data_IF_984212379373
#
_entry.id   IF_984212379373
#
_cell.length_a   1.000
_cell.length_b   1.000
_cell.length_c   1.000
_cell.angle_alpha   90.00
_cell.angle_beta   90.00
_cell.angle_gamma   90.00
#
_symmetry.space_group_name_H-M   'P 1'
#
loop_
_entity.id
_entity.type
_entity.pdbx_description
1 polymer ?
#
# COMPACT_ATOMS: atom_id res chain seq x y z
N UNK A 1 -1.90 -37.67 -8.46
CA UNK A 1 -1.92 -37.36 -9.98
C UNK A 1 -3.55 -36.43 -9.68
N UNK A 2 -3.22 -35.68 -9.67
CA UNK A 2 -4.47 -34.30 -9.64
C UNK A 2 -3.73 -33.38 -10.98
N UNK A 3 -4.19 -33.62 -11.72
CA UNK A 3 -3.72 -32.07 -12.98
C UNK A 3 -4.35 -30.96 -12.44
N UNK A 4 -3.85 -30.24 -12.56
CA UNK A 4 -4.82 -28.62 -12.25
C UNK A 4 -5.16 -28.46 -13.99
N UNK A 5 -5.86 -28.10 -14.20
CA UNK A 5 -6.89 -27.81 -15.44
C UNK A 5 -6.32 -26.39 -15.31
N UNK A 6 -5.57 -25.74 -16.67
CA UNK A 6 -5.44 -24.37 -16.75
C UNK A 6 -6.75 -23.98 -17.24
N UNK A 7 -7.26 -22.99 -16.66
CA UNK A 7 -8.51 -22.38 -17.55
C UNK A 7 -7.96 -21.41 -18.23
N UNK A 8 -8.37 -21.91 -19.72
CA UNK A 8 -8.12 -21.27 -20.93
C UNK A 8 -9.66 -20.08 -20.88
N UNK A 9 -9.37 -18.89 -20.65
CA UNK A 9 -10.10 -17.73 -20.69
C UNK A 9 -10.31 -17.06 -21.95
N UNK A 10 -10.02 -17.77 -23.18
CA UNK A 10 -10.36 -17.78 -24.97
C UNK A 10 -12.06 -18.53 -25.16
N UNK A 11 -12.45 -19.05 -23.85
CA UNK A 11 -13.75 -19.91 -23.84
C UNK A 11 -15.09 -19.48 -23.37
N UNK A 12 -14.98 -18.39 -22.53
CA UNK A 12 -16.01 -18.17 -21.74
C UNK A 12 -16.62 -16.64 -22.42
N UNK A 13 -17.80 -17.23 -23.16
CA UNK A 13 -18.60 -15.94 -24.32
C UNK A 13 -19.12 -15.25 -22.67
N UNK A 14 -19.82 -15.30 -21.73
CA UNK A 14 -20.39 -14.92 -21.08
C UNK A 14 -19.22 -14.40 -19.54
N UNK A 15 -18.10 -14.69 -19.77
CA UNK A 15 -17.09 -14.19 -18.66
C UNK A 15 -17.48 -12.73 -18.13
N UNK A 16 -17.60 -11.35 -18.64
CA UNK A 16 -17.53 -10.37 -18.21
C UNK A 16 -19.55 -10.13 -18.17
N UNK A 17 -20.04 -10.45 -18.63
CA UNK A 17 -21.79 -10.22 -18.45
C UNK A 17 -22.26 -11.37 -16.86
N UNK A 18 -21.03 -12.07 -17.03
CA UNK A 18 -21.10 -13.33 -15.70
C UNK A 18 -20.56 -12.65 -14.50
N UNK A 19 -19.47 -11.76 -14.26
CA UNK A 19 -19.19 -11.28 -13.77
C UNK A 19 -19.86 -9.70 -13.35
N UNK A 20 -20.50 -9.12 -14.21
CA UNK A 20 -20.89 -7.72 -14.34
C UNK A 20 -22.43 -8.49 -13.39
N UNK A 21 -22.93 -9.66 -14.07
CA UNK A 21 -24.37 -10.21 -13.31
C UNK A 21 -24.43 -10.51 -11.59
N UNK A 22 -22.73 -10.80 -11.61
CA UNK A 22 -22.55 -10.73 -10.09
C UNK A 22 -22.58 -9.89 -9.19
N UNK A 23 -22.66 -8.90 -9.29
CA UNK A 23 -22.41 -7.72 -8.52
C UNK A 23 -23.10 -6.57 -9.21
N UNK A 24 -24.45 -6.61 -9.44
CA UNK A 24 -25.66 -5.54 -9.82
C UNK A 24 -25.79 -4.61 -9.11
N UNK A 25 -25.27 -4.15 -8.41
CA UNK A 25 -24.88 -3.03 -7.28
C UNK A 25 -23.64 -2.36 -8.04
N UNK A 26 -22.87 -3.21 -8.36
CA UNK A 26 -21.47 -2.23 -8.86
C UNK A 26 -22.14 -1.00 -9.85
N UNK A 27 -21.84 -0.21 -9.58
CA UNK A 27 -21.99 1.41 -10.41
C UNK A 27 -21.15 1.56 -10.94
N UNK A 28 -20.33 1.73 -11.84
CA UNK A 28 -19.32 2.36 -12.93
C UNK A 28 -18.84 3.44 -12.32
N UNK A 29 -17.62 3.98 -12.17
CA UNK A 29 -17.65 5.49 -11.66
C UNK A 29 -18.03 6.76 -12.78
N UNK A 30 -18.79 7.30 -11.96
CA UNK A 30 -19.36 8.65 -13.11
C UNK A 30 -18.70 9.71 -12.31
N UNK A 31 -17.99 10.67 -12.79
CA UNK A 31 -17.78 11.71 -12.32
C UNK A 31 -18.58 12.58 -12.19
N UNK A 32 -19.27 13.11 -11.40
CA UNK A 32 -20.35 13.93 -10.86
C UNK A 32 -19.18 15.64 -10.48
N UNK A 33 -20.47 16.28 -9.80
CA UNK A 33 -19.82 17.38 -9.17
C UNK A 33 -19.39 16.64 -7.54
N UNK A 34 -18.55 17.33 -6.84
CA UNK A 34 -17.93 17.22 -5.77
C UNK A 34 -17.99 18.25 -4.97
N UNK A 35 -18.30 18.29 -3.39
CA UNK A 35 -18.35 18.97 -2.69
C UNK A 35 -17.21 19.86 -2.42
N UNK A 36 -17.09 21.23 -2.07
CA UNK A 36 -15.89 21.97 -1.44
C UNK A 36 -16.17 21.92 0.24
N UNK A 37 -14.91 22.73 0.66
CA UNK A 37 -15.05 23.20 1.66
C UNK A 37 -15.68 24.15 2.51
N UNK A 38 -16.25 24.66 1.26
CA UNK A 38 -17.29 25.57 2.04
C UNK A 38 -18.71 25.44 1.66
N UNK A 39 -18.85 24.04 1.51
CA UNK A 39 -20.32 23.29 1.31
C UNK A 39 -21.18 23.35 0.24
N UNK A 40 -20.76 24.45 -1.13
CA UNK A 40 -20.66 24.28 -2.79
C UNK A 40 -19.85 23.27 -3.57
N UNK A 41 -21.05 22.90 -4.42
CA UNK A 41 -20.40 21.78 -5.46
C UNK A 41 -19.54 22.47 -6.39
N UNK A 42 -18.70 21.73 -7.11
CA UNK A 42 -17.82 22.00 -7.73
C UNK A 42 -18.42 22.30 -9.42
N UNK A 43 -18.44 23.62 -10.15
CA UNK A 43 -19.17 24.09 -11.10
C UNK A 43 -18.52 23.31 -12.56
N UNK A 44 -17.22 22.62 -12.70
CA UNK A 44 -17.14 21.93 -13.95
C UNK A 44 -16.43 20.82 -13.49
N UNK A 45 -16.36 19.79 -14.72
CA UNK A 45 -15.14 18.26 -14.82
C UNK A 45 -13.93 18.83 -13.96
N UNK A 46 -13.17 19.54 -14.65
CA UNK A 46 -11.80 19.69 -14.11
C UNK A 46 -11.88 20.09 -12.69
N UNK A 47 -12.86 21.02 -12.25
CA UNK A 47 -12.49 21.57 -10.83
C UNK A 47 -12.69 20.27 -9.77
N UNK A 48 -14.16 19.26 -10.60
CA UNK A 48 -14.29 18.14 -9.33
C UNK A 48 -12.80 17.22 -9.74
N UNK A 49 -12.37 17.40 -10.77
CA UNK A 49 -11.06 16.12 -10.96
C UNK A 49 -9.94 16.80 -9.69
N UNK A 50 -9.92 17.78 -10.22
CA UNK A 50 -8.69 18.35 -9.19
C UNK A 50 -8.93 18.81 -7.69
N UNK A 51 -10.00 18.53 -7.12
CA UNK A 51 -10.86 18.36 -6.04
C UNK A 51 -10.45 17.24 -5.73
N UNK A 52 -10.83 15.54 -6.40
CA UNK A 52 -10.42 14.54 -5.56
C UNK A 52 -8.97 14.19 -5.48
N UNK A 53 -8.40 14.82 -6.72
CA UNK A 53 -6.88 13.94 -7.03
C UNK A 53 -6.32 14.89 -5.22
N UNK A 54 -6.52 16.16 -5.37
CA UNK A 54 -6.53 17.00 -3.91
C UNK A 54 -6.65 16.66 -2.84
N UNK A 55 -7.58 15.52 -2.56
CA UNK A 55 -8.31 15.10 -1.59
C UNK A 55 -7.51 13.50 -1.50
N UNK A 56 -7.57 13.12 -2.33
CA UNK A 56 -6.88 11.27 -2.03
C UNK A 56 -5.45 11.72 -2.26
N UNK A 57 -4.82 12.43 -2.71
CA UNK A 57 -3.34 13.33 -3.07
C UNK A 57 -2.45 13.97 -1.96
N UNK A 58 -2.93 14.48 -1.19
CA UNK A 58 -2.18 15.54 -0.39
C UNK A 58 -0.96 15.92 -0.50
N UNK A 59 -0.70 17.44 -0.23
CA UNK A 59 1.11 17.94 -0.44
C UNK A 59 1.21 17.48 1.46
N UNK A 60 2.28 17.75 1.42
CA UNK A 60 2.57 17.85 2.67
C UNK A 60 2.99 19.10 3.21
N UNK A 61 2.11 19.99 3.85
CA UNK A 61 2.56 21.04 4.47
C UNK A 61 3.67 22.20 4.51
N UNK A 62 4.67 20.93 4.68
CA UNK A 62 6.11 21.62 5.56
C UNK A 62 6.56 22.63 6.34
N UNK A 63 5.27 22.03 6.89
CA UNK A 63 5.02 23.20 8.66
C UNK A 63 5.52 22.15 9.83
N UNK A 64 6.72 22.38 9.55
CA UNK A 64 7.78 21.09 10.69
C UNK A 64 7.61 21.87 12.04
N UNK A 65 7.89 21.51 13.00
CA UNK A 65 8.51 21.55 14.34
C UNK A 65 9.81 21.55 14.29
N UNK A 66 10.71 21.89 14.84
CA UNK A 66 12.35 22.14 15.10
C UNK A 66 12.49 20.35 14.98
N UNK A 67 12.11 19.51 15.83
CA UNK A 67 12.05 18.09 15.52
C UNK A 67 11.78 17.44 14.51
N UNK A 68 10.52 17.70 13.59
CA UNK A 68 10.27 17.77 12.58
C UNK A 68 11.25 18.08 11.35
N UNK A 69 11.63 19.13 11.57
CA UNK A 69 12.58 19.99 10.55
C UNK A 69 14.24 19.20 10.65
N UNK A 70 14.48 18.48 11.48
CA UNK A 70 15.93 17.70 11.97
C UNK A 70 15.65 16.51 11.16
N UNK A 71 14.57 15.84 11.50
CA UNK A 71 13.33 14.52 10.94
C UNK A 71 14.02 14.42 9.55
N UNK A 72 13.32 15.87 8.12
CA UNK A 72 13.39 15.96 7.31
C UNK A 72 14.43 16.32 6.53
N UNK A 73 15.82 17.00 7.36
CA UNK A 73 17.15 17.06 7.20
C UNK A 73 17.51 15.50 6.80
N UNK A 74 17.21 14.90 7.52
CA UNK A 74 17.95 13.64 7.88
C UNK A 74 17.59 12.54 7.19
N UNK A 75 16.36 12.79 6.00
CA UNK A 75 15.63 11.96 5.30
C UNK A 75 16.09 11.55 4.55
N UNK A 76 17.03 12.63 3.87
CA UNK A 76 18.10 12.47 2.78
C UNK A 76 19.34 11.93 2.69
N UNK A 77 19.75 11.39 3.90
CA UNK A 77 21.22 11.08 3.95
C UNK A 77 21.07 9.56 4.63
N UNK A 78 21.70 8.08 3.58
CA UNK A 78 21.70 7.30 3.74
C UNK A 78 22.53 6.60 4.79
N UNK A 79 22.18 5.32 5.59
CA UNK A 79 22.94 4.63 6.64
C UNK A 79 24.14 4.75 6.01
N UNK A 80 25.42 4.22 6.47
CA UNK A 80 26.46 3.55 6.59
C UNK A 80 26.42 2.11 6.84
N UNK A 81 25.73 1.32 6.19
CA UNK A 81 25.35 0.11 6.35
C UNK A 81 26.01 -0.19 4.69
N UNK A 82 26.52 -1.57 4.85
CA UNK A 82 26.79 -2.18 3.36
C UNK A 82 25.18 -2.72 2.34
N UNK A 83 25.41 -2.62 1.35
CA UNK A 83 24.52 -2.92 0.56
C UNK A 83 23.84 -4.02 0.33
N UNK A 84 23.21 -5.13 0.28
CA UNK A 84 22.78 -5.88 0.30
C UNK A 84 21.77 -6.37 -0.99
N UNK A 85 22.38 -7.13 -2.41
CA UNK A 85 22.48 -7.44 -2.98
C UNK A 85 21.26 -8.51 -3.25
N UNK A 86 20.47 -8.43 -4.30
CA UNK A 86 19.08 -9.54 -4.43
C UNK A 86 19.89 -10.84 -5.41
N UNK A 87 19.28 -12.00 -4.60
CA UNK A 87 19.84 -13.01 -5.37
C UNK A 87 19.09 -13.13 -6.95
N UNK A 88 19.49 -14.15 -7.75
CA UNK A 88 18.68 -14.39 -8.71
C UNK A 88 17.67 -14.89 -8.69
N UNK A 89 17.41 -15.88 -7.62
CA UNK A 89 15.61 -16.32 -7.68
C UNK A 89 15.24 -15.67 -5.90
N UNK A 90 15.73 -14.79 -5.62
CA UNK A 90 14.78 -13.10 -5.18
C UNK A 90 13.69 -12.57 -6.68
N UNK A 91 14.76 -12.55 -7.40
CA UNK A 91 14.73 -12.28 -8.95
C UNK A 91 13.32 -12.80 -9.15
N UNK A 92 13.46 -13.78 -9.35
CA UNK A 92 12.56 -14.58 -10.21
C UNK A 92 11.03 -15.02 -9.25
N UNK A 93 11.71 -15.09 -8.25
CA UNK A 93 10.00 -15.20 -7.32
C UNK A 93 9.25 -13.46 -7.40
N UNK A 94 10.39 -12.85 -7.19
CA UNK A 94 9.57 -11.13 -7.74
C UNK A 94 8.73 -11.17 -8.75
N UNK A 95 9.33 -11.96 -9.64
CA UNK A 95 8.89 -11.72 -11.33
C UNK A 95 7.23 -12.32 -11.36
N UNK A 96 7.54 -13.94 -11.05
CA UNK A 96 6.62 -14.92 -11.20
C UNK A 96 5.33 -14.72 -10.33
N UNK A 97 5.60 -13.57 -9.16
CA UNK A 97 4.10 -12.99 -8.77
C UNK A 97 3.76 -11.94 -9.00
N UNK A 98 3.58 -11.68 -10.09
CA UNK A 98 2.98 -10.51 -10.90
C UNK A 98 1.75 -11.22 -11.52
N UNK A 99 0.88 -10.38 -10.86
CA UNK A 99 -0.37 -11.12 -11.04
C UNK A 99 -0.90 -10.98 -13.19
N UNK A 100 -0.85 -12.18 -13.89
CA UNK A 100 -1.06 -12.03 -14.97
C UNK A 100 -2.18 -11.69 -15.11
N UNK A 101 -3.12 -10.85 -16.29
CA UNK A 101 -4.13 -10.47 -16.87
C UNK A 101 -4.69 -9.41 -15.90
N UNK A 102 -4.13 -8.63 -15.71
CA UNK A 102 -4.88 -7.52 -14.56
C UNK A 102 -4.75 -6.27 -16.05
N UNK A 103 -5.50 -5.17 -15.74
CA UNK A 103 -5.71 -4.09 -16.15
C UNK A 103 -4.26 -3.31 -16.92
N UNK A 104 -4.50 -2.80 -17.95
CA UNK A 104 -3.27 -2.52 -18.49
C UNK A 104 -2.39 -1.59 -17.87
N UNK A 105 -0.98 -1.50 -17.55
CA UNK A 105 -0.18 -0.45 -17.13
C UNK A 105 -0.26 0.51 -17.86
N UNK A 106 -0.04 2.38 -17.29
CA UNK A 106 0.22 2.92 -18.16
C UNK A 106 1.14 3.10 -19.34
N UNK A 107 2.07 2.04 -19.40
CA UNK A 107 3.05 1.84 -20.23
C UNK A 107 2.53 0.68 -21.60
N UNK A 108 1.00 0.29 -21.20
CA UNK A 108 0.58 -1.17 -21.92
C UNK A 108 0.76 -2.12 -21.74
N UNK A 109 2.31 -2.56 -20.75
CA UNK A 109 2.57 -3.66 -20.70
C UNK A 109 2.26 -4.38 -19.34
N UNK A 110 1.37 -5.37 -19.76
CA UNK A 110 0.66 -6.33 -18.32
C UNK A 110 2.14 -7.19 -17.72
N UNK A 111 1.41 -7.81 -16.60
CA UNK A 111 2.29 -8.68 -16.23
C UNK A 111 2.91 -10.22 -16.86
N UNK A 112 2.20 -10.11 -18.31
CA UNK A 112 2.33 -11.85 -18.45
C UNK A 112 3.34 -11.36 -19.84
N UNK A 113 4.16 -10.12 -20.21
CA UNK A 113 4.89 -9.60 -21.08
C UNK A 113 5.80 -9.74 -20.30
N UNK A 114 6.18 -9.60 -19.04
CA UNK A 114 7.55 -9.81 -18.17
C UNK A 114 7.95 -11.24 -17.66
N UNK A 115 6.58 -12.11 -17.94
CA UNK A 115 6.82 -13.23 -17.30
C UNK A 115 7.24 -13.86 -18.89
N UNK A 116 6.86 -13.73 -19.95
CA UNK A 116 7.64 -14.00 -20.88
C UNK A 116 9.11 -13.21 -21.47
N UNK A 117 9.35 -11.92 -21.27
CA UNK A 117 10.32 -11.48 -21.41
C UNK A 117 11.53 -12.00 -20.58
N UNK A 118 11.15 -12.55 -18.92
CA UNK A 118 12.12 -13.47 -18.61
C UNK A 118 12.00 -15.07 -18.51
N UNK A 119 10.81 -15.46 -18.86
CA UNK A 119 11.46 -16.63 -19.47
C UNK A 119 12.29 -16.79 -20.77
N UNK A 120 12.10 -15.84 -21.77
CA UNK A 120 13.62 -15.44 -22.90
C UNK A 120 14.90 -15.11 -22.49
N UNK A 121 14.97 -14.17 -21.44
CA UNK A 121 15.95 -13.82 -21.53
C UNK A 121 16.10 -13.55 -19.37
N UNK A 122 16.08 -14.39 -18.74
CA UNK A 122 16.77 -14.62 -17.07
C UNK A 122 17.96 -13.34 -16.67
N UNK A 123 18.88 -13.56 -17.66
CA UNK A 123 19.95 -12.67 -16.85
C UNK A 123 20.17 -11.60 -17.22
N UNK A 124 19.31 -11.08 -18.06
CA UNK A 124 19.16 -9.58 -18.14
C UNK A 124 18.18 -9.00 -17.43
N UNK A 125 17.22 -9.59 -17.06
CA UNK A 125 16.05 -9.05 -16.25
C UNK A 125 17.21 -8.59 -14.84
N UNK A 126 17.44 -10.00 -14.57
CA UNK A 126 18.52 -10.24 -12.92
C UNK A 126 19.15 -9.53 -12.93
N UNK A 127 20.16 -8.69 -13.47
CA UNK A 127 21.27 -8.15 -14.10
C UNK A 127 20.51 -6.72 -13.87
N UNK A 128 19.70 -6.06 -14.63
CA UNK A 128 18.61 -4.87 -14.37
C UNK A 128 18.09 -4.36 -13.15
N UNK A 129 17.26 -5.62 -12.21
CA UNK A 129 17.01 -5.66 -10.80
C UNK A 129 18.22 -4.82 -10.16
N UNK A 130 19.41 -5.75 -10.66
CA UNK A 130 20.46 -5.86 -9.73
C UNK A 130 20.60 -4.59 -9.49
N UNK A 131 20.88 -3.73 -10.88
CA UNK A 131 21.65 -2.62 -11.49
C UNK A 131 20.55 -1.29 -10.72
N UNK A 132 19.46 -1.51 -10.56
CA UNK A 132 18.22 -0.46 -10.17
C UNK A 132 18.76 -0.31 -8.70
N UNK A 133 19.00 -1.83 -8.13
CA UNK A 133 18.95 -1.81 -6.48
C UNK A 133 20.73 -1.25 -5.86
N UNK A 134 21.66 -1.47 -6.74
CA UNK A 134 23.28 -1.04 -6.50
C UNK A 134 23.08 0.26 -6.96
N UNK A 135 22.44 0.72 -7.85
CA UNK A 135 22.61 2.22 -8.02
C UNK A 135 21.12 2.53 -6.97
N UNK A 136 20.77 2.14 -6.42
CA UNK A 136 19.47 2.60 -5.46
C UNK A 136 18.38 3.84 -6.11
N UNK A 137 18.14 3.31 -7.35
CA UNK A 137 17.15 4.32 -8.18
C UNK A 137 15.94 3.53 -8.56
N UNK A 138 14.86 4.05 -8.16
CA UNK A 138 13.57 3.83 -8.85
C UNK A 138 12.79 4.46 -10.14
N UNK A 139 12.93 3.78 -11.21
CA UNK A 139 12.55 4.90 -12.39
C UNK A 139 12.25 5.84 -12.26
N UNK A 140 12.29 7.10 -13.07
CA UNK A 140 11.07 8.29 -12.53
C UNK A 140 9.53 7.83 -13.69
N UNK A 141 9.25 7.02 -14.65
CA UNK A 141 8.77 6.86 -15.45
C UNK A 141 7.89 5.48 -14.21
N UNK A 142 7.92 5.12 -13.64
CA UNK A 142 7.70 4.05 -12.87
C UNK A 142 6.88 4.93 -11.28
N UNK A 143 6.87 5.92 -11.18
CA UNK A 143 6.84 6.75 -10.07
C UNK A 143 5.16 7.27 -10.55
N UNK A 144 5.17 7.71 -11.62
CA UNK A 144 3.80 8.45 -12.44
C UNK A 144 3.02 6.85 -11.87
N UNK A 145 1.68 7.25 -11.25
CA UNK A 145 0.69 6.31 -11.26
C UNK A 145 -0.67 6.07 -12.28
N UNK A 146 -1.79 5.83 -12.78
CA UNK A 146 -2.59 6.00 -13.66
C UNK A 146 -3.53 5.31 -12.59
N UNK A 147 -4.61 6.05 -12.18
CA UNK A 147 -5.53 6.70 -11.17
C UNK A 147 -7.00 6.15 -11.56
N UNK A 148 -7.73 4.90 -11.23
CA UNK A 148 -9.08 5.02 -11.06
C UNK A 148 -9.58 4.75 -10.05
N UNK A 149 -11.07 4.96 -10.29
CA UNK A 149 -12.30 5.27 -8.96
C UNK A 149 -13.36 4.87 -8.84
N UNK A 150 -12.99 3.86 -7.33
CA UNK A 150 -14.35 2.77 -6.91
C UNK A 150 -15.28 3.63 -6.11
N UNK A 151 -16.59 3.53 -6.65
CA UNK A 151 -17.52 3.98 -5.46
C UNK A 151 -17.16 3.51 -4.16
N UNK A 152 -17.73 3.73 -2.94
CA UNK A 152 -17.79 2.69 -1.76
C UNK A 152 -19.09 2.75 -1.70
N UNK A 153 -19.59 1.76 -1.25
CA UNK A 153 -21.31 1.93 -1.03
C UNK A 153 -21.92 2.51 0.16
N UNK A 154 -22.81 2.99 0.12
CA UNK A 154 -23.21 4.39 1.17
C UNK A 154 -22.45 5.40 1.64
N UNK A 155 -22.71 5.72 0.16
CA UNK A 155 -21.72 7.53 0.46
C UNK A 155 -22.47 7.88 -0.73
N UNK A 156 -22.69 9.48 -0.25
CA UNK A 156 -23.07 10.40 -1.94
C UNK A 156 -21.98 10.57 -2.58
N UNK A 157 -21.83 10.43 -4.00
CA UNK A 157 -20.57 10.71 -4.84
C UNK A 157 -21.04 11.95 -5.15
N UNK A 158 -20.86 12.92 -4.46
CA UNK A 158 -20.50 14.07 -4.38
C UNK A 158 -19.81 14.27 -3.19
N UNK A 159 -19.31 13.61 -2.53
CA UNK A 159 -18.27 13.09 -1.69
C UNK A 159 -17.04 12.91 -1.73
N UNK A 160 -15.88 13.39 -1.73
CA UNK A 160 -14.70 13.05 -2.13
C UNK A 160 -14.40 11.50 -1.55
N UNK A 161 -14.80 11.57 0.01
CA UNK A 161 -14.78 9.98 0.34
C UNK A 161 -15.19 9.26 -0.19
N UNK A 162 -16.21 9.24 -0.71
CA UNK A 162 -17.30 8.19 -1.51
C UNK A 162 -16.20 7.47 -2.85
N UNK A 163 -15.33 8.22 -2.82
CA UNK A 163 -14.40 7.35 -3.76
C UNK A 163 -13.30 6.93 -3.41
N UNK A 164 -12.76 5.80 -3.55
CA UNK A 164 -11.61 4.77 -3.16
C UNK A 164 -10.61 5.04 -4.47
N UNK A 165 -9.56 5.62 -4.68
CA UNK A 165 -8.65 5.23 -5.33
C UNK A 165 -7.53 3.83 -5.39
N UNK A 166 -7.25 3.82 -6.60
CA UNK A 166 -6.53 2.36 -7.06
C UNK A 166 -5.61 3.26 -8.19
N UNK A 167 -4.11 2.67 -7.29
CA UNK A 167 -3.22 3.39 -8.40
C UNK A 167 -2.37 2.59 -9.27
N UNK A 168 -2.88 2.15 -10.63
CA UNK A 168 -2.14 1.49 -11.71
C UNK A 168 -0.72 1.66 -11.94
N UNK A 169 -0.17 0.83 -10.99
CA UNK A 169 1.56 1.30 -11.19
C UNK A 169 2.60 0.37 -12.41
N UNK A 170 3.41 0.74 -13.06
CA UNK A 170 4.31 0.00 -13.91
C UNK A 170 4.00 -1.59 -13.62
N UNK A 171 4.43 -2.23 -14.57
CA UNK A 171 4.49 -3.80 -14.19
C UNK A 171 5.75 -4.47 -13.73
N UNK A 172 7.06 -3.33 -14.75
CA UNK A 172 8.32 -3.60 -14.17
C UNK A 172 8.66 -3.14 -12.45
N UNK A 173 7.92 -1.80 -12.46
CA UNK A 173 8.29 -1.10 -10.97
C UNK A 173 7.55 -1.93 -9.98
N UNK A 174 6.50 -2.41 -10.20
CA UNK A 174 6.03 -3.35 -9.48
C UNK A 174 6.99 -4.54 -9.26
N UNK A 175 7.98 -4.78 -9.44
CA UNK A 175 8.68 -6.06 -9.79
C UNK A 175 9.24 -5.50 -8.83
N UNK A 176 10.42 -4.41 -9.40
CA UNK A 176 11.23 -3.76 -8.24
C UNK A 176 10.66 -3.61 -6.60
N UNK A 177 9.85 -2.96 -6.89
CA UNK A 177 8.41 -2.39 -5.41
C UNK A 177 8.43 -3.42 -4.39
N UNK A 178 8.36 -4.79 -5.21
CA UNK A 178 7.88 -6.21 -4.66
C UNK A 178 9.04 -7.05 -3.73
N UNK A 179 10.19 -6.30 -4.79
CA UNK A 179 11.39 -7.00 -4.15
C UNK A 179 12.38 -6.21 -3.19
N UNK A 180 12.09 -5.06 -3.18
CA UNK A 180 12.60 -4.38 -2.03
C UNK A 180 11.82 -4.36 -0.88
N UNK A 181 10.59 -4.14 -1.10
CA UNK A 181 9.39 -4.89 0.10
C UNK A 181 9.29 -6.07 0.52
N UNK A 182 9.78 -7.18 -0.18
CA UNK A 182 10.26 -8.46 0.47
C UNK A 182 11.52 -8.09 1.35
N UNK A 183 12.70 -7.82 0.94
CA UNK A 183 13.74 -7.60 1.52
C UNK A 183 13.72 -6.58 2.73
N UNK A 184 13.32 -5.62 2.68
CA UNK A 184 13.14 -4.57 3.59
C UNK A 184 12.07 -5.49 4.46
N UNK A 185 11.31 -5.63 4.18
CA UNK A 185 10.51 -6.64 5.55
C UNK A 185 11.44 -7.95 5.84
N UNK A 186 11.94 -9.46 4.97
CA UNK A 186 13.49 -9.61 5.94
C UNK A 186 14.03 -8.93 7.06
N UNK A 187 14.64 -7.70 7.02
CA UNK A 187 15.22 -7.31 7.47
C UNK A 187 14.64 -6.79 8.52
N UNK A 188 13.44 -6.23 8.80
CA UNK A 188 12.67 -5.95 9.65
C UNK A 188 12.21 -7.58 10.87
N UNK A 189 12.01 -8.30 10.49
CA UNK A 189 12.60 -9.70 10.99
C UNK A 189 13.57 -10.26 11.40
N UNK A 190 14.97 -9.70 10.82
CA UNK A 190 15.96 -10.23 11.35
C UNK A 190 16.36 -9.74 12.53
N UNK A 191 15.84 -8.63 12.37
CA UNK A 191 16.44 -7.70 13.59
C UNK A 191 15.24 -7.50 15.03
N UNK A 192 14.14 -8.51 14.49
CA UNK A 192 13.54 -8.45 15.70
C UNK A 192 12.58 -7.28 15.93
N UNK A 193 12.47 -6.26 14.84
CA UNK A 193 12.49 -4.60 14.86
C UNK A 193 10.26 -4.85 15.17
N UNK A 194 9.58 -5.68 14.82
CA UNK A 194 8.21 -5.52 14.28
C UNK A 194 8.04 -6.32 16.11
N UNK A 195 6.90 -5.04 16.69
CA UNK A 195 6.31 -5.39 17.51
C UNK A 195 5.39 -6.26 18.03
N UNK A 196 5.63 -7.10 19.32
CA UNK A 196 4.84 -8.62 19.64
C UNK A 196 3.13 -8.23 19.03
N UNK A 197 2.68 -7.32 19.98
CA UNK A 197 1.44 -7.02 19.30
C UNK A 197 0.72 -6.21 18.23
N UNK A 198 1.54 -6.18 17.48
CA UNK A 198 1.57 -5.78 15.97
C UNK A 198 0.58 -6.76 15.38
N UNK A 199 -0.42 -7.12 14.78
CA UNK A 199 -1.05 -8.09 13.81
C UNK A 199 -1.26 -7.66 12.68
N UNK A 200 -1.15 -6.06 12.56
CA UNK A 200 -1.61 -5.68 11.41
C UNK A 200 -0.61 -5.71 10.34
N UNK A 201 -0.63 -6.47 8.91
CA UNK A 201 0.09 -6.54 7.77
C UNK A 201 1.17 -7.31 8.47
N UNK A 202 1.50 -8.15 9.26
CA UNK A 202 2.70 -9.15 9.98
C UNK A 202 2.51 -10.56 9.09
N UNK A 203 2.94 -11.34 8.63
CA UNK A 203 3.09 -12.74 8.12
C UNK A 203 2.97 -13.63 9.75
N UNK A 204 2.15 -14.62 9.57
CA UNK A 204 1.72 -15.22 10.22
C UNK A 204 0.60 -14.76 11.62
N UNK A 205 0.46 -13.52 11.31
CA UNK A 205 -0.39 -12.90 12.32
C UNK A 205 -2.06 -12.22 11.51
N UNK A 206 -3.33 -12.37 11.96
CA UNK A 206 -4.50 -12.19 11.89
C UNK A 206 -5.24 -11.96 12.84
N UNK A 207 -6.39 -10.89 12.80
CA UNK A 207 -7.21 -9.91 13.02
C UNK A 207 -7.40 -11.14 14.09
N UNK A 208 -7.99 -12.22 13.99
CA UNK A 208 -8.83 -12.88 14.76
C UNK A 208 -7.61 -13.20 15.98
N UNK A 209 -6.30 -13.85 15.58
CA UNK A 209 -5.42 -14.01 16.96
C UNK A 209 -5.83 -12.73 17.76
N UNK A 210 -5.63 -11.43 17.13
CA UNK A 210 -5.42 -10.27 17.82
C UNK A 210 -7.18 -10.32 18.75
N UNK A 211 -7.91 -10.65 18.18
CA UNK A 211 -9.03 -10.99 19.01
C UNK A 211 -8.95 -11.65 20.23
N UNK A 212 -8.66 -12.95 19.60
CA UNK A 212 -7.77 -14.30 20.78
C UNK A 212 -7.08 -13.41 22.33
N UNK A 213 -6.36 -12.39 21.79
CA UNK A 213 -5.64 -11.89 22.74
C UNK A 213 -6.15 -10.62 23.60
N UNK A 214 -6.94 -9.78 22.91
CA UNK A 214 -7.96 -9.32 23.52
C UNK A 214 -8.65 -10.09 24.65
N UNK A 215 -9.42 -11.39 24.30
CA UNK A 215 -10.19 -11.95 24.97
C UNK A 215 -9.61 -12.68 26.05
N UNK A 216 -8.48 -12.73 26.02
CA UNK A 216 -7.92 -13.68 26.65
C UNK A 216 -7.42 -12.80 28.00
N UNK A 217 -6.83 -11.44 27.55
CA UNK A 217 -6.29 -10.24 28.74
C UNK A 217 -7.79 -9.78 29.33
N UNK A 218 -8.76 -9.32 28.28
CA UNK A 218 -10.63 -9.56 29.28
C UNK A 218 -10.40 -10.50 30.81
N UNK A 219 -10.54 -12.00 29.88
CA UNK A 219 -10.52 -12.80 30.83
C UNK A 219 -10.07 -13.04 32.13
N UNK A 220 -8.17 -12.42 31.61
CA UNK A 220 -7.73 -12.37 33.19
C UNK A 220 -7.99 -11.38 33.89
N UNK A 221 -8.15 -10.17 33.39
CA UNK A 221 -8.35 -8.70 34.25
C UNK A 221 -9.62 -9.47 35.27
N UNK A 222 -10.77 -9.95 34.58
CA UNK A 222 -11.86 -10.30 35.28
C UNK A 222 -11.15 -11.40 36.74
N UNK A 223 -10.66 -12.40 36.11
CA UNK A 223 -10.13 -13.33 37.30
C UNK A 223 -9.61 -12.64 38.36
N UNK A 224 -8.91 -11.24 38.27
CA UNK A 224 -8.01 -10.62 39.32
C UNK A 224 -9.34 -9.96 39.63
N UNK A 225 -9.87 -9.28 39.23
CA UNK A 225 -11.27 -8.59 40.07
C UNK A 225 -11.32 -7.39 39.47
N UNK A 226 -10.48 -7.15 38.54
CA UNK A 226 -10.42 -5.39 37.65
C UNK A 226 -11.11 -5.28 36.55
N UNK A 227 -11.12 -4.19 36.43
CA UNK A 227 -12.13 -3.19 35.03
C UNK A 227 -11.19 -3.35 33.99
N UNK A 228 -11.56 -3.90 33.11
CA UNK A 228 -11.40 -3.64 31.49
C UNK A 228 -12.12 -2.67 30.94
N UNK A 229 -11.09 -1.35 30.11
CA UNK A 229 -11.13 -0.48 29.25
C UNK A 229 -10.58 -0.57 27.11
N UNK A 230 -11.19 -0.37 27.10
CA UNK A 230 -10.86 -0.64 25.87
C UNK A 230 -11.68 0.70 24.82
N UNK A 231 -9.52 1.71 24.64
CA UNK A 231 -9.81 2.43 23.57
C UNK A 231 -9.50 2.43 22.18
N UNK A 232 -10.72 1.91 21.05
CA UNK A 232 -10.37 2.44 20.05
C UNK A 232 -9.62 3.52 19.75
N UNK A 233 -8.90 3.24 18.16
CA UNK A 233 -8.44 4.48 17.31
C UNK A 233 -8.41 4.35 16.03
N UNK A 234 -9.44 4.59 14.99
CA UNK A 234 -9.02 4.89 13.85
C UNK A 234 -8.51 5.76 12.63
N UNK A 235 -7.90 5.53 12.58
CA UNK A 235 -6.91 6.83 11.74
C UNK A 235 -7.35 7.06 10.02
N UNK A 236 -8.39 8.10 10.15
CA UNK A 236 -8.58 8.48 8.69
C UNK A 236 -7.86 8.62 7.70
N UNK A 237 -7.73 7.83 6.30
CA UNK A 237 -7.25 7.68 5.17
C UNK A 237 -5.92 7.49 5.34
N UNK A 238 -5.06 6.45 6.05
CA UNK A 238 -4.06 6.42 6.77
C UNK A 238 -2.88 6.11 5.97
N UNK A 239 -3.40 5.58 5.00
CA UNK A 239 -2.00 5.39 3.51
C UNK A 239 -1.80 7.17 2.61
N UNK A 240 -2.73 7.82 3.01
CA UNK A 240 -2.77 8.71 2.08
C UNK A 240 -1.96 10.00 3.06
N UNK A 241 -1.98 9.42 4.25
CA UNK A 241 -0.80 10.85 5.45
C UNK A 241 0.52 9.81 5.69
N UNK A 242 1.16 8.52 5.26
CA UNK A 242 2.64 8.27 5.75
C UNK A 242 3.60 9.38 5.21
N UNK A 243 4.05 10.04 6.32
CA UNK A 243 4.79 10.88 6.23
C UNK A 243 6.30 10.38 5.71
N UNK A 244 6.67 10.69 4.77
CA UNK A 244 7.85 9.93 4.28
C UNK A 244 9.26 9.73 4.59
N UNK A 245 9.48 11.27 5.40
CA UNK A 245 11.41 11.88 6.43
C UNK A 245 11.05 10.61 7.26
N UNK A 246 9.46 10.43 7.69
CA UNK A 246 9.59 9.45 9.35
C UNK A 246 9.96 7.84 9.10
N UNK A 247 9.38 7.84 7.77
CA UNK A 247 9.71 6.25 7.51
C UNK A 247 11.30 6.08 6.86
N UNK A 248 12.03 7.39 6.29
CA UNK A 248 13.37 7.22 6.03
C UNK A 248 14.12 7.29 7.27
N UNK A 249 13.97 8.23 7.81
CA UNK A 249 14.92 8.42 9.23
C UNK A 249 14.89 7.56 10.32
N UNK A 250 13.26 7.28 10.73
CA UNK A 250 13.04 6.46 12.21
C UNK A 250 13.17 4.64 11.74
N UNK A 251 12.00 4.95 10.09
CA UNK A 251 11.90 3.38 10.14
C UNK A 251 12.98 2.82 8.70
N UNK A 252 14.01 3.44 8.88
CA UNK A 252 15.02 2.84 7.85
C UNK A 252 16.80 3.02 8.63
N UNK A 253 16.74 4.46 8.31
CA UNK A 253 17.95 5.22 8.67
C UNK A 253 18.47 4.48 10.67
N UNK A 254 17.10 4.64 11.28
CA UNK A 254 17.84 4.23 12.65
C UNK A 254 17.97 2.66 12.71
N UNK A 255 17.28 2.01 12.07
CA UNK A 255 17.49 0.77 12.11
C UNK A 255 18.61 0.13 11.14
N UNK A 256 19.58 0.80 10.70
CA UNK A 256 20.74 0.27 10.03
C UNK A 256 20.10 -0.81 9.07
N UNK A 257 19.25 -0.19 8.02
CA UNK A 257 18.73 -0.89 7.03
C UNK A 257 20.09 -0.68 5.64
N UNK A 258 20.09 -1.81 4.47
CA UNK A 258 20.87 -1.52 3.91
C UNK A 258 20.86 -0.42 2.71
N UNK A 259 21.98 0.11 2.98
CA UNK A 259 21.96 1.76 2.10
C UNK A 259 21.52 1.47 0.87
N UNK A 260 21.70 0.26 0.01
CA UNK A 260 20.62 0.21 -1.44
C UNK A 260 19.39 0.09 -1.03
N UNK A 261 18.40 -0.49 -0.39
CA UNK A 261 16.96 -0.33 -0.33
C UNK A 261 17.10 1.13 0.40
N UNK A 262 17.78 1.31 1.15
CA UNK A 262 17.12 2.71 1.61
C UNK A 262 17.40 3.73 0.55
N UNK A 263 17.96 4.08 -0.55
CA UNK A 263 18.09 4.77 -1.84
C UNK A 263 17.30 4.38 -2.65
N UNK A 264 16.80 2.92 -2.48
CA UNK A 264 15.98 2.18 -3.60
C UNK A 264 14.03 2.96 -3.07
N UNK A 265 13.99 2.87 -1.86
CA UNK A 265 12.98 3.38 -1.03
C UNK A 265 12.64 4.78 -1.21
N UNK A 266 14.03 5.71 -0.92
CA UNK A 266 14.01 6.98 -0.96
C UNK A 266 13.01 7.70 -2.35
N UNK A 267 14.41 7.03 -3.22
CA UNK A 267 13.82 6.87 -4.77
C UNK A 267 12.55 6.71 -5.20
N UNK A 268 11.80 5.86 -4.62
CA UNK A 268 10.47 5.29 -4.62
C UNK A 268 9.66 6.50 -3.94
N UNK A 269 9.62 6.41 -3.44
CA UNK A 269 9.21 7.71 -2.38
C UNK A 269 9.34 9.68 -3.06
N UNK A 270 10.22 9.62 -3.89
CA UNK A 270 10.61 10.96 -5.07
C UNK A 270 10.08 11.54 -5.46
N UNK A 271 9.47 12.62 -6.04
CA UNK A 271 8.93 12.71 -7.54
C UNK A 271 7.51 12.19 -7.75
N UNK A 272 7.32 11.56 -7.11
CA UNK A 272 5.81 10.80 -7.44
C UNK A 272 4.25 12.15 -7.83
N UNK A 273 3.73 11.49 -9.07
CA UNK A 273 2.39 11.61 -9.23
C UNK A 273 1.93 10.77 -9.06
N UNK A 274 0.74 11.36 -9.84
CA UNK A 274 -0.99 10.62 -10.33
C UNK A 274 -1.57 11.22 -11.34
N UNK A 275 -1.90 10.29 -12.32
CA UNK A 275 -2.51 11.01 -13.85
C UNK A 275 -4.00 10.35 -13.51
N UNK A 276 -5.03 11.00 -14.17
CA UNK A 276 -6.45 10.45 -13.84
C UNK A 276 -7.25 11.11 -15.41
N UNK A 277 -7.95 10.24 -16.26
CA UNK A 277 -8.03 10.26 -17.76
C UNK A 277 -9.43 10.24 -17.74
N UNK A 278 -10.79 10.99 -17.76
CA UNK A 278 -11.61 10.65 -17.56
C UNK A 278 -12.22 11.37 -18.78
N UNK A 279 -12.84 10.31 -19.81
CA UNK A 279 -13.29 11.29 -21.22
C UNK A 279 -11.74 11.86 -21.74
N UNK A 280 -11.93 12.76 -22.59
CA UNK A 280 -10.94 13.75 -23.06
C UNK A 280 -10.24 14.61 -22.25
N UNK A 281 -10.58 14.70 -20.51
CA UNK A 281 -9.87 15.39 -19.96
C UNK A 281 -8.98 14.17 -19.28
N UNK A 282 -7.55 14.71 -19.54
CA UNK A 282 -6.39 14.21 -18.16
C UNK A 282 -5.96 14.95 -17.74
N UNK A 283 -5.99 14.97 -16.07
CA UNK A 283 -5.11 15.95 -15.05
C UNK A 283 -4.05 14.87 -14.71
N UNK A 284 -3.07 15.43 -14.37
CA UNK A 284 -1.91 15.06 -12.94
C UNK A 284 -1.54 15.86 -12.03
N UNK A 285 -1.30 15.08 -11.01
CA UNK A 285 -1.35 15.66 -9.71
C UNK A 285 -0.15 14.95 -9.10
N UNK A 286 1.37 16.11 -8.90
CA UNK A 286 2.40 15.52 -7.91
C UNK A 286 1.75 15.80 -6.45
N UNK A 287 2.44 14.76 -5.38
CA UNK A 287 1.85 14.49 -4.45
C UNK A 287 3.69 14.44 -3.72
N UNK A 288 3.15 14.65 -2.00
CA UNK A 288 4.20 14.77 -1.41
C UNK A 288 4.39 13.90 0.08
N UNK A 289 3.69 13.17 0.48
CA UNK A 289 2.96 12.11 1.23
C UNK A 289 1.95 10.97 0.97
N UNK A 290 1.86 10.14 1.93
CA UNK A 290 1.03 8.83 1.77
C UNK A 290 1.73 7.84 0.63
N UNK A 291 1.02 6.87 0.13
CA UNK A 291 1.58 5.51 -0.08
C UNK A 291 0.40 5.52 -1.83
N UNK A 292 0.63 5.25 -2.93
CA UNK A 292 0.08 4.89 -4.13
C UNK A 292 -0.44 3.31 -3.40
N UNK A 293 -1.94 3.57 -3.26
CA UNK A 293 -2.61 2.74 -3.61
C UNK A 293 -2.99 1.52 -4.80
N UNK A 294 -2.20 0.46 -3.98
CA UNK A 294 -2.22 -0.77 -5.49
C UNK A 294 -0.60 -1.03 -5.41
N UNK A 295 0.26 0.07 -5.04
CA UNK A 295 1.86 -0.77 -4.80
C UNK A 295 1.91 -2.08 -3.53
N UNK A 296 3.02 -2.92 -3.64
CA UNK A 296 3.08 -3.84 -2.46
C UNK A 296 3.66 -2.78 -1.16
N UNK A 297 4.51 -2.48 -1.31
CA UNK A 297 4.95 -1.39 -0.23
C UNK A 297 4.52 -0.65 0.58
N UNK A 298 2.88 0.01 0.10
CA UNK A 298 1.99 0.31 0.54
C UNK A 298 1.74 -0.37 1.86
N UNK A 299 1.56 -1.08 2.03
CA UNK A 299 1.01 -1.99 3.56
C UNK A 299 2.29 -1.80 4.68
N UNK A 300 3.67 -2.26 3.71
CA UNK A 300 4.73 -2.23 4.58
C UNK A 300 5.05 -0.93 5.27
N UNK A 301 4.69 0.23 4.63
CA UNK A 301 5.36 1.82 4.65
C UNK A 301 4.80 2.28 5.90
N UNK A 302 2.74 1.95 5.70
CA UNK A 302 2.25 1.58 6.95
C UNK A 302 2.47 0.62 7.96
N UNK A 303 2.83 -0.25 7.97
CA UNK A 303 3.37 -1.12 9.30
C UNK A 303 4.33 -0.45 10.09
N UNK A 304 5.33 -0.25 9.02
CA UNK A 304 6.90 0.61 9.54
C UNK A 304 6.16 1.95 10.73
N UNK A 305 5.15 2.94 10.42
CA UNK A 305 4.75 3.64 10.99
C UNK A 305 4.22 3.16 12.48
N UNK A 306 3.14 2.46 11.91
CA UNK A 306 2.16 2.07 12.94
C UNK A 306 2.76 0.89 14.37
N UNK A 307 4.02 0.39 13.62
CA UNK A 307 4.73 0.05 14.45
C UNK A 307 5.76 1.26 15.72
N UNK A 308 6.11 2.11 15.02
CA UNK A 308 7.15 3.18 15.94
C UNK A 308 6.38 3.76 16.75
N UNK A 309 4.96 4.11 16.06
CA UNK A 309 3.89 4.98 16.92
C UNK A 309 3.60 3.32 18.20
N UNK A 310 3.81 2.01 18.38
CA UNK A 310 3.06 1.25 19.06
C UNK A 310 4.31 1.56 20.78
N UNK A 311 5.41 1.97 19.54
CA UNK A 311 6.67 1.28 20.51
C UNK A 311 7.10 2.46 21.48
N UNK A 312 6.57 3.62 21.11
CA UNK A 312 6.73 4.84 21.99
C UNK A 312 5.53 5.13 23.16
N UNK A 313 4.42 4.37 23.27
CA UNK A 313 3.69 4.11 23.88
C UNK A 313 3.82 3.01 24.97
N UNK A 314 4.28 2.41 24.78
CA UNK A 314 4.87 0.61 25.61
C UNK A 314 5.67 1.61 27.40
N UNK A 315 6.06 2.58 26.70
CA UNK A 315 7.61 3.12 27.41
C UNK A 315 7.01 3.84 28.68
N UNK A 316 5.87 4.60 28.35
CA UNK A 316 4.65 5.52 29.77
C UNK A 316 3.88 4.78 30.24
N UNK A 317 3.28 3.72 30.02
CA UNK A 317 1.90 2.98 30.64
C UNK A 317 1.73 1.55 31.21
N UNK A 318 3.18 0.89 32.24
CA UNK A 318 3.04 0.03 32.86
C UNK A 318 2.12 -0.29 33.69
N UNK A 319 0.88 0.70 33.61
CA UNK A 319 -0.19 0.10 35.09
C UNK A 319 -1.85 0.24 33.91
N UNK A 320 -1.02 0.74 32.60
CA UNK A 320 -3.05 0.60 31.92
C UNK A 320 -2.84 -0.46 30.75
N UNK A 321 -3.08 -1.18 30.55
CA UNK A 321 -3.08 -2.10 29.08
C UNK A 321 -3.39 -2.16 27.90
N UNK A 322 -3.09 -0.70 27.05
CA UNK A 322 -4.26 0.06 26.03
C UNK A 322 -3.60 -0.89 25.29
N UNK A 323 -4.77 -1.89 25.05
CA UNK A 323 -4.68 -2.65 23.21
C UNK A 323 -5.12 -1.94 22.64
N UNK A 324 -3.72 -1.30 21.70
CA UNK A 324 -4.40 -0.11 20.34
C UNK A 324 -3.87 -0.76 19.22
N UNK A 325 -5.11 -0.43 18.49
CA UNK A 325 -5.40 -1.10 16.95
C UNK A 325 -5.86 -2.61 17.09
N UNK A 326 -7.17 -2.52 16.46
CA UNK A 326 -7.65 -3.27 14.88
C UNK A 326 -8.26 -1.81 13.97
N UNK A 327 -7.88 -1.59 13.10
CA UNK A 327 -8.50 -1.97 11.77
C UNK A 327 -7.25 -1.93 10.41
N UNK A 328 -7.26 -2.91 9.76
CA UNK A 328 -6.80 -3.20 8.59
C UNK A 328 -8.03 -3.14 8.19
N UNK A 329 -8.20 -2.25 7.30
CA UNK A 329 -9.27 -2.62 5.74
C UNK A 329 -9.27 -4.02 5.38
N UNK A 330 -9.93 -4.61 5.29
CA UNK A 330 -10.13 -6.25 4.83
C UNK A 330 -9.29 -5.68 3.21
N UNK A 331 -8.95 -5.97 2.99
CA UNK A 331 -8.12 -6.80 2.11
C UNK A 331 -8.58 -8.16 1.65
N UNK A 332 -9.63 -8.18 1.49
CA UNK A 332 -10.44 -9.36 1.02
C UNK A 332 -10.85 -9.23 -0.60
N UNK A 333 -10.47 -9.89 -1.49
CA UNK A 333 -11.25 -10.15 -2.65
C UNK A 333 -12.88 -10.39 -2.30
N UNK A 334 -13.86 -9.49 -3.55
CA UNK A 334 -15.47 -10.05 -3.53
C UNK A 334 -15.62 -11.03 -2.48
N UNK A 335 -16.39 -11.11 -1.86
CA UNK A 335 -16.80 -12.20 -0.89
C UNK A 335 -17.23 -12.98 -2.01
N UNK A 336 -16.60 -14.44 -1.68
CA UNK A 336 -17.49 -15.84 -2.25
C UNK A 336 -18.56 -15.64 -1.10
N UNK A 337 -19.62 -15.54 -1.72
CA UNK A 337 -20.80 -16.24 -1.10
C UNK A 337 -20.88 -17.40 -0.75
N UNK A 338 -21.05 -18.27 0.46
CA UNK A 338 -21.55 -19.29 0.54
C UNK A 338 -22.80 -20.31 -0.70
N UNK A 339 -22.08 -21.39 -0.74
CA UNK A 339 -22.79 -22.15 -1.86
C UNK A 339 -23.91 -22.29 -0.91
N UNK A 340 -25.09 -21.97 -0.83
CA UNK A 340 -26.55 -23.37 -0.28
C UNK A 340 -25.78 -24.33 -0.83
N UNK A 341 -25.84 -25.25 -0.66
CA UNK A 341 -25.95 -26.48 -1.04
C UNK A 341 -27.88 -27.02 -1.01
N UNK A 342 -28.24 -27.48 -1.93
CA UNK A 342 -29.96 -27.74 -2.06
C UNK A 342 -29.67 -28.91 -0.73
#
# INVERSE_FOLDING_TARGET
>A
MGRQLRRDHSRQPFGVHFDTAKDPNRRPFQLSSVRKKDGSLTATMDEALHKLLSYHFPDDTALDTPAQASIRRNSKIPPYTPDDPPSPLEVEAAVREIRSKKAPVPDGLYGDVINEAFAINKSFLVDFFNCCLEQGYFSKRWRTAQLVLFNKPNKEDTEPSAFHPICLLNALGKVLDKLVTKRLYHHLLKLNHLQNRQYGFVSGRSATDAILELKSWIHKARDEAKHSVIISLDVQSAFNRVWWPLVLVHNLRQINCPRNIFKTVASFLEDRSVSFTYGDITNTKSYTIGCPQGSNSGPLLWLLIANDASSSTSRKTSEYWLMRMIFISLWQHPASTPSRRK
#
